data_IF_407225429155
#
_entry.id   IF_407225429155
#
_cell.length_a   1.000
_cell.length_b   1.000
_cell.length_c   1.000
_cell.angle_alpha   90.00
_cell.angle_beta   90.00
_cell.angle_gamma   90.00
#
_symmetry.space_group_name_H-M   'P 1'
#
loop_
_entity.id
_entity.type
_entity.pdbx_description
1 polymer ?
#
# COMPACT_ATOMS: atom_id res chain seq x y z
N UNK A 1 19.81 -11.72 -4.37
CA UNK A 1 19.77 -11.71 -6.02
C UNK A 1 19.48 -10.23 -5.59
N UNK A 2 20.38 -8.74 -6.06
CA UNK A 2 19.98 -8.01 -6.08
C UNK A 2 18.76 -7.62 -7.59
N UNK A 3 17.23 -7.82 -6.47
CA UNK A 3 16.40 -7.13 -7.25
C UNK A 3 16.29 -5.34 -7.97
N UNK A 4 17.28 -4.90 -8.34
CA UNK A 4 17.57 -4.18 -9.20
C UNK A 4 16.00 -3.48 -9.95
N UNK A 5 14.68 -2.76 -9.54
CA UNK A 5 13.66 -2.43 -10.12
C UNK A 5 14.18 -1.06 -10.86
N UNK A 6 14.16 -0.98 -11.42
CA UNK A 6 14.77 0.49 -12.29
C UNK A 6 13.66 1.79 -11.38
N UNK A 7 12.43 1.43 -11.75
CA UNK A 7 11.47 2.02 -10.99
C UNK A 7 11.72 1.98 -9.22
N UNK A 8 12.45 2.65 -8.22
CA UNK A 8 12.02 2.81 -7.02
C UNK A 8 10.71 3.81 -6.72
N UNK A 9 9.67 3.14 -6.90
CA UNK A 9 8.36 3.52 -7.12
C UNK A 9 7.57 2.86 -5.75
N UNK A 10 8.52 2.02 -4.78
CA UNK A 10 8.26 1.72 -3.93
C UNK A 10 9.18 1.57 -2.52
N UNK A 11 8.62 1.99 -1.29
CA UNK A 11 9.24 1.83 -0.38
C UNK A 11 8.95 0.87 0.58
N UNK A 12 10.26 0.69 1.63
CA UNK A 12 9.96 -0.48 2.51
C UNK A 12 8.85 0.10 3.97
N UNK A 13 8.39 -0.47 3.80
CA UNK A 13 7.16 -0.33 5.32
C UNK A 13 7.38 -1.38 6.27
N UNK A 14 8.54 -2.34 6.54
CA UNK A 14 8.65 -3.37 7.52
C UNK A 14 9.14 -4.64 7.23
N UNK A 15 9.25 -5.36 7.87
CA UNK A 15 9.15 -6.35 7.80
C UNK A 15 8.42 -7.75 8.50
N UNK A 16 7.34 -8.20 8.04
CA UNK A 16 5.76 -8.56 8.39
C UNK A 16 6.11 -10.08 8.12
N UNK A 17 6.09 -11.24 9.13
CA UNK A 17 5.98 -12.64 8.79
C UNK A 17 6.79 -12.68 8.14
N UNK A 18 8.68 -12.62 8.71
CA UNK A 18 10.19 -12.60 7.42
C UNK A 18 9.87 -12.31 6.05
N UNK A 19 8.81 -11.40 6.01
CA UNK A 19 8.84 -11.06 4.33
C UNK A 19 8.72 -9.58 4.28
N UNK A 20 9.77 -8.69 3.59
CA UNK A 20 9.88 -7.95 3.71
C UNK A 20 8.50 -6.92 2.82
N UNK A 21 7.65 -6.31 3.30
CA UNK A 21 6.28 -5.16 2.98
C UNK A 21 7.16 -4.07 2.02
N UNK A 22 6.55 -4.13 1.02
CA UNK A 22 7.03 -2.91 0.41
C UNK A 22 5.65 -2.54 -0.24
N UNK A 23 5.37 -0.74 -0.14
CA UNK A 23 4.24 -0.16 -0.59
C UNK A 23 4.92 0.66 -2.13
N UNK A 24 3.60 0.67 -2.78
CA UNK A 24 4.19 1.39 -3.84
C UNK A 24 3.95 2.66 -3.79
N UNK A 25 4.52 3.74 -4.52
CA UNK A 25 4.05 5.11 -4.19
C UNK A 25 3.42 5.80 -5.26
N UNK A 26 2.30 4.92 -6.00
CA UNK A 26 1.05 5.09 -6.49
C UNK A 26 -0.32 5.12 -5.22
N UNK A 27 0.21 4.44 -4.10
CA UNK A 27 -0.62 3.68 -2.93
C UNK A 27 -0.79 5.46 -1.84
N UNK A 28 -0.16 6.46 -2.21
CA UNK A 28 -0.15 7.54 -1.35
C UNK A 28 -0.72 9.09 -2.37
N UNK A 29 -0.68 8.31 -3.52
CA UNK A 29 -1.23 9.12 -4.70
C UNK A 29 -2.30 8.61 -5.05
N UNK A 30 -3.29 7.63 -4.88
CA UNK A 30 -4.22 7.01 -4.86
C UNK A 30 -5.43 7.60 -3.24
N UNK A 31 -4.26 7.51 -2.17
CA UNK A 31 -4.86 8.35 -1.39
C UNK A 31 -5.83 9.85 -1.56
N UNK A 32 -4.59 10.73 -1.89
CA UNK A 32 -5.13 11.95 -2.73
C UNK A 32 -6.04 12.19 -3.33
N UNK A 33 -6.32 11.35 -4.98
CA UNK A 33 -7.31 10.89 -5.11
C UNK A 33 -8.43 10.56 -4.35
N UNK A 34 -8.53 10.15 -3.81
CA UNK A 34 -9.78 9.94 -2.76
C UNK A 34 -9.66 11.19 -1.92
N UNK A 35 -8.77 12.37 -1.40
CA UNK A 35 -9.12 13.24 -0.81
C UNK A 35 -10.02 13.98 -1.61
N UNK A 36 -9.41 13.88 -3.14
CA UNK A 36 -9.72 15.38 -4.07
C UNK A 36 -11.24 15.00 -4.46
N UNK A 37 -11.57 13.32 -4.29
CA UNK A 37 -13.05 13.24 -4.47
C UNK A 37 -14.40 13.08 -3.57
N UNK A 38 -13.45 12.96 -2.46
CA UNK A 38 -14.82 12.99 -1.31
C UNK A 38 -14.48 13.79 0.13
N UNK A 39 -15.37 14.00 0.80
CA UNK A 39 -14.71 14.69 2.19
C UNK A 39 -13.39 13.45 3.24
N UNK A 40 -12.80 14.49 3.65
CA UNK A 40 -11.77 13.77 4.57
C UNK A 40 -11.72 12.32 5.21
N UNK A 41 -12.90 12.41 5.69
CA UNK A 41 -13.27 11.37 6.41
C UNK A 41 -13.35 10.02 5.45
N UNK A 42 -14.58 10.43 4.73
CA UNK A 42 -14.74 9.22 3.60
C UNK A 42 -13.52 9.11 2.96
N UNK A 43 -12.65 9.71 2.47
CA UNK A 43 -11.48 9.48 1.33
C UNK A 43 -10.38 8.31 2.28
N UNK A 44 -10.53 8.73 3.65
CA UNK A 44 -9.54 8.19 4.45
C UNK A 44 -10.27 6.70 5.00
N UNK A 45 -11.51 6.60 4.84
CA UNK A 45 -11.73 5.54 5.39
C UNK A 45 -12.16 4.88 4.21
N UNK A 46 -12.40 4.87 2.99
CA UNK A 46 -12.34 4.36 1.98
C UNK A 46 -11.13 3.60 1.43
N UNK A 47 -9.93 4.76 1.77
CA UNK A 47 -8.54 4.47 1.18
C UNK A 47 -8.15 2.82 2.19
N UNK A 48 -8.65 3.54 3.70
CA UNK A 48 -7.90 2.52 4.86
C UNK A 48 -8.70 0.86 4.83
N UNK A 49 -9.65 1.52 4.30
CA UNK A 49 -10.97 -0.02 3.85
C UNK A 49 -10.12 -1.35 2.90
N UNK A 50 -9.42 -0.55 1.81
CA UNK A 50 -8.63 -0.97 0.92
C UNK A 50 -7.68 -1.39 0.93
N UNK A 51 -6.51 -0.61 1.76
CA UNK A 51 -5.50 -0.64 1.62
C UNK A 51 -5.36 -2.12 2.93
N UNK A 52 -5.81 -2.01 3.91
CA UNK A 52 -6.03 -3.09 4.82
C UNK A 52 -6.71 -4.68 3.93
N UNK A 53 -7.66 -4.55 3.42
CA UNK A 53 -8.29 -5.37 2.90
C UNK A 53 -6.78 -5.98 1.64
N UNK A 54 -6.51 -5.67 1.44
CA UNK A 54 -5.28 -5.65 0.24
C UNK A 54 -4.11 -6.24 1.03
N UNK A 55 -3.87 -5.46 1.72
CA UNK A 55 -2.52 -5.96 2.44
C UNK A 55 -2.86 -7.44 3.39
N UNK A 56 -3.86 -7.85 3.70
CA UNK A 56 -4.30 -8.89 4.28
C UNK A 56 -4.35 -10.06 3.19
N UNK A 57 -5.31 -9.62 2.50
CA UNK A 57 -5.24 -10.41 1.15
C UNK A 57 -3.80 -11.37 0.47
N UNK A 58 -3.00 -10.25 0.62
CA UNK A 58 -1.59 -10.65 0.02
C UNK A 58 -0.50 -11.55 1.27
N UNK A 59 -0.92 -10.72 2.74
CA UNK A 59 -0.03 -11.66 3.38
C UNK A 59 -0.72 -13.36 3.81
N UNK A 60 -2.25 -13.68 3.24
CA UNK A 60 -2.88 -14.59 2.85
C UNK A 60 -2.30 -15.49 2.17
N UNK A 61 -1.70 -14.91 0.70
CA UNK A 61 -0.74 -15.60 0.09
C UNK A 61 0.37 -15.83 0.27
N UNK A 62 1.08 -14.98 1.17
CA UNK A 62 2.29 -15.65 1.40
C UNK A 62 2.84 -15.86 2.51
N UNK A 63 1.82 -16.33 3.75
CA UNK A 63 1.35 -17.24 4.85
C UNK A 63 1.33 -18.76 4.04
#
# INVERSE_FOLDING_TARGET
MSRSNPLHWSFSIGTWFLTQVRVSIFLPVLLLVFWSHYSLGLGVTLFGILFISVFLHEMGHVV
#
